data_IF_187744775176
#
_entry.id   IF_187744775176
#
_cell.length_a   1.000
_cell.length_b   1.000
_cell.length_c   1.000
_cell.angle_alpha   90.00
_cell.angle_beta   90.00
_cell.angle_gamma   90.00
#
_symmetry.space_group_name_H-M   'P 1'
#
loop_
_entity.id
_entity.type
_entity.pdbx_description
1 polymer ?
#
# COMPACT_ATOMS: atom_id res chain seq x y z
N UNK A 1 -1.78 14.02 20.40
CA UNK A 1 -2.05 13.25 18.73
C UNK A 1 -2.51 14.84 18.09
N UNK A 2 -3.56 15.61 17.99
CA UNK A 2 -3.53 16.73 16.95
C UNK A 2 -2.44 17.53 16.96
N UNK A 3 -1.12 17.57 17.61
CA UNK A 3 -0.29 18.49 17.49
C UNK A 3 0.63 17.88 15.98
N UNK A 4 0.81 16.42 15.45
CA UNK A 4 1.13 16.30 14.38
C UNK A 4 0.20 15.89 13.28
N UNK A 5 -1.02 15.67 13.45
CA UNK A 5 -1.94 15.65 12.69
C UNK A 5 -1.87 16.82 11.31
N UNK A 6 -1.53 18.26 11.81
CA UNK A 6 -1.57 19.39 11.27
C UNK A 6 -0.22 19.19 9.87
N UNK A 7 0.19 18.44 10.12
CA UNK A 7 2.07 17.98 9.89
C UNK A 7 2.05 17.18 8.45
N UNK A 8 1.04 16.27 8.06
CA UNK A 8 0.61 15.34 7.05
C UNK A 8 0.33 15.95 6.11
N UNK A 9 0.92 15.75 4.83
CA UNK A 9 0.07 15.91 4.14
C UNK A 9 -0.34 14.28 3.76
N UNK A 10 -0.45 13.60 4.07
CA UNK A 10 -1.05 11.88 3.82
C UNK A 10 -1.98 12.26 3.50
N UNK A 11 -2.84 11.45 2.37
CA UNK A 11 -3.86 11.56 1.99
C UNK A 11 -4.37 10.13 2.11
N UNK A 12 -5.95 9.82 2.06
CA UNK A 12 -6.67 8.52 3.04
C UNK A 12 -7.81 8.95 3.53
N UNK A 13 -8.34 8.50 3.50
CA UNK A 13 -10.02 8.58 4.66
C UNK A 13 -9.51 8.50 5.85
N UNK A 14 -8.44 7.61 6.72
CA UNK A 14 -8.05 7.48 7.85
C UNK A 14 -7.64 8.53 8.75
N UNK A 15 -7.44 8.82 9.77
CA UNK A 15 -6.85 9.67 10.59
C UNK A 15 -5.49 9.50 10.84
N UNK A 16 -4.07 9.86 10.26
CA UNK A 16 -3.02 9.38 10.13
C UNK A 16 -1.93 10.60 10.93
N UNK A 17 -0.81 9.63 11.26
CA UNK A 17 0.08 10.53 12.08
C UNK A 17 1.29 10.15 12.14
N UNK A 18 2.39 10.66 11.88
CA UNK A 18 4.01 10.77 11.84
C UNK A 18 4.33 10.59 12.79
N UNK A 19 4.75 9.56 13.24
CA UNK A 19 6.06 9.50 14.56
C UNK A 19 6.74 8.87 14.54
N UNK A 20 8.21 9.73 15.22
CA UNK A 20 9.04 9.07 14.99
C UNK A 20 9.31 7.99 15.53
N UNK A 21 10.62 6.49 15.33
CA UNK A 21 10.88 5.07 15.32
C UNK A 21 11.59 5.47 17.27
N UNK A 22 12.85 6.55 17.58
CA UNK A 22 12.81 5.78 18.66
C UNK A 22 11.47 5.72 19.93
N UNK A 23 11.37 4.00 19.89
CA UNK A 23 10.64 3.76 21.15
C UNK A 23 11.84 3.13 22.08
N UNK A 24 12.31 3.71 22.70
CA UNK A 24 13.66 2.54 23.32
C UNK A 24 12.63 2.50 24.49
N UNK A 25 12.37 1.34 24.92
CA UNK A 25 12.09 0.36 25.91
C UNK A 25 12.06 0.82 27.69
N UNK A 26 12.45 1.52 27.39
CA UNK A 26 12.37 2.90 28.93
C UNK A 26 11.22 3.74 29.32
N UNK A 27 10.52 3.31 30.48
CA UNK A 27 9.57 4.25 30.47
C UNK A 27 9.82 5.60 30.86
N UNK A 28 10.47 6.23 30.22
CA UNK A 28 10.40 7.40 30.16
C UNK A 28 9.45 8.30 29.43
N UNK A 29 8.70 9.40 30.63
CA UNK A 29 7.58 10.03 29.78
C UNK A 29 7.97 11.84 29.00
N UNK A 30 9.69 11.08 28.35
CA UNK A 30 9.91 12.19 27.34
C UNK A 30 10.14 11.02 26.07
N UNK A 31 9.14 11.15 24.75
CA UNK A 31 9.41 10.69 23.78
C UNK A 31 10.12 12.28 22.98
N UNK A 32 11.47 11.93 22.46
CA UNK A 32 13.01 12.23 21.90
C UNK A 32 12.82 12.13 20.39
N UNK A 33 11.71 13.30 19.34
CA UNK A 33 11.43 13.04 18.32
C UNK A 33 12.56 13.64 17.24
N UNK A 34 13.62 12.13 16.83
CA UNK A 34 14.24 12.86 15.57
C UNK A 34 14.33 12.71 14.41
N UNK A 35 13.29 11.84 13.91
CA UNK A 35 13.00 11.66 12.39
C UNK A 35 11.59 11.20 12.66
N UNK A 36 10.45 11.05 11.73
CA UNK A 36 9.30 10.73 11.68
C UNK A 36 9.55 9.26 10.54
N UNK A 37 9.74 8.05 11.13
CA UNK A 37 9.82 6.98 10.65
C UNK A 37 8.87 5.85 10.71
N UNK A 38 7.48 6.36 11.31
CA UNK A 38 6.48 5.09 11.52
C UNK A 38 5.31 5.90 11.15
N UNK A 39 4.10 5.54 10.54
CA UNK A 39 2.71 6.15 10.55
C UNK A 39 1.61 5.38 11.10
N UNK A 40 1.20 5.97 11.74
CA UNK A 40 0.30 5.49 12.94
C UNK A 40 -1.12 5.72 12.08
N UNK A 41 -1.77 4.70 11.95
CA UNK A 41 -3.16 4.19 11.47
C UNK A 41 -4.28 4.13 12.64
N UNK A 42 -5.38 4.70 13.55
CA UNK A 42 -6.25 4.63 14.03
C UNK A 42 -7.53 4.65 13.84
N UNK A 43 -8.88 3.53 13.87
CA UNK A 43 -9.42 2.80 13.30
C UNK A 43 -10.36 3.91 14.03
N UNK A 44 -11.31 4.42 13.19
CA UNK A 44 -12.86 4.80 13.09
C UNK A 44 -14.02 3.96 13.40
N UNK A 45 -14.65 4.58 14.01
CA UNK A 45 -16.00 4.24 14.66
C UNK A 45 -16.87 3.83 13.05
N UNK A 46 -16.36 4.02 11.62
CA UNK A 46 -17.15 3.73 10.33
C UNK A 46 -17.07 2.07 10.44
N UNK A 47 -15.42 2.28 10.67
CA UNK A 47 -15.44 0.49 10.20
C UNK A 47 -14.17 -0.31 11.62
N UNK A 48 -15.51 -0.89 12.23
CA UNK A 48 -14.90 -1.34 13.32
C UNK A 48 -13.71 -2.25 12.99
N UNK A 49 -12.38 -2.37 13.64
CA UNK A 49 -11.61 -3.50 13.92
C UNK A 49 -10.41 -3.23 12.09
N UNK A 50 -10.45 -1.79 11.58
CA UNK A 50 -9.89 -1.41 10.46
C UNK A 50 -8.54 -1.96 10.87
N UNK A 51 -7.65 -1.60 11.92
CA UNK A 51 -6.73 -1.73 12.37
C UNK A 51 -5.98 -2.53 12.46
N UNK A 52 -7.08 -4.10 12.88
CA UNK A 52 -6.85 -5.47 12.71
C UNK A 52 -6.91 -6.12 11.48
N UNK A 53 -8.00 -6.01 10.63
CA UNK A 53 -8.33 -5.66 9.30
C UNK A 53 -6.64 -5.82 8.13
N UNK A 54 -6.21 -4.46 8.51
CA UNK A 54 -4.88 -4.31 7.80
C UNK A 54 -4.09 -4.71 8.47
N UNK A 55 -3.44 -5.04 9.67
CA UNK A 55 -2.54 -5.98 10.51
C UNK A 55 -2.96 -7.37 9.66
N UNK A 56 -3.58 -8.03 9.46
CA UNK A 56 -3.88 -9.28 8.72
C UNK A 56 -3.41 -9.23 7.44
N UNK A 57 -4.24 -8.27 6.57
CA UNK A 57 -3.61 -8.39 5.23
C UNK A 57 -2.38 -8.30 4.72
N UNK A 58 -1.90 -7.25 6.10
CA UNK A 58 0.15 -7.28 5.62
C UNK A 58 0.90 -8.29 5.89
N UNK A 59 0.15 -9.10 7.03
CA UNK A 59 0.42 -10.20 7.73
C UNK A 59 0.43 -11.38 6.52
N UNK A 60 -0.37 -11.59 5.64
CA UNK A 60 -0.71 -12.30 4.98
C UNK A 60 0.26 -12.02 2.94
N UNK A 61 0.57 -10.27 3.15
CA UNK A 61 1.53 -10.12 1.89
C UNK A 61 2.91 -10.46 2.08
N UNK A 62 3.44 -10.34 3.97
CA UNK A 62 5.04 -10.60 4.58
C UNK A 62 5.01 -12.58 4.34
N UNK A 63 3.32 -13.10 4.35
CA UNK A 63 3.94 -14.79 4.32
C UNK A 63 3.87 -15.04 3.13
N UNK A 64 3.18 -14.47 2.20
CA UNK A 64 3.41 -14.47 0.90
C UNK A 64 4.90 -14.02 0.26
N UNK A 65 5.71 -13.95 0.91
CA UNK A 65 6.93 -13.36 0.86
C UNK A 65 7.37 -12.02 -0.73
N UNK A 66 5.90 -10.98 0.03
CA UNK A 66 5.65 -9.58 -0.37
C UNK A 66 6.91 -8.62 0.02
N UNK A 67 7.50 -7.65 -0.49
CA UNK A 67 8.04 -6.62 0.28
C UNK A 67 7.15 -5.79 0.81
N UNK A 68 7.34 -6.12 2.28
CA UNK A 68 6.60 -5.44 3.39
C UNK A 68 7.38 -4.68 4.18
N UNK A 69 7.12 -3.12 4.51
CA UNK A 69 7.54 -2.69 5.69
C UNK A 69 7.46 -3.15 6.85
N UNK A 70 7.87 -2.77 8.22
CA UNK A 70 7.70 -3.16 9.24
C UNK A 70 6.61 -2.73 9.81
N UNK A 71 5.74 -3.43 10.43
CA UNK A 71 4.48 -2.98 10.89
C UNK A 71 4.11 -3.62 12.75
N UNK A 72 3.28 -3.17 12.65
CA UNK A 72 2.82 -4.09 14.29
C UNK A 72 0.66 -3.28 14.68
N UNK A 73 0.80 -4.00 15.31
CA UNK A 73 -0.28 -3.72 16.20
C UNK A 73 -0.61 -3.42 17.61
N UNK A 74 -0.96 -2.54 18.16
CA UNK A 74 -1.38 -2.27 19.83
C UNK A 74 -2.19 -3.32 20.51
N UNK A 75 -1.46 -3.31 21.70
CA UNK A 75 -1.98 -4.21 22.18
C UNK A 75 -3.30 -4.32 22.53
N UNK A 76 -3.83 -2.95 22.08
CA UNK A 76 -5.53 -3.21 22.46
C UNK A 76 -5.99 -2.98 20.97
N UNK A 77 -5.55 -3.11 20.10
CA UNK A 77 -6.05 -3.77 18.64
C UNK A 77 -6.27 -2.67 17.90
N UNK A 78 -6.32 -0.98 18.23
CA UNK A 78 -7.10 0.27 17.68
C UNK A 78 -6.32 0.81 16.72
N UNK A 79 -4.77 0.45 17.20
CA UNK A 79 -3.64 1.26 16.41
C UNK A 79 -2.72 0.39 15.44
N UNK A 80 -3.09 0.40 13.93
CA UNK A 80 -1.97 0.12 13.08
C UNK A 80 -0.81 1.01 12.89
N UNK A 81 0.38 0.16 13.15
CA UNK A 81 1.73 1.21 13.09
C UNK A 81 2.50 0.38 11.74
N UNK A 82 3.02 1.49 10.83
CA UNK A 82 3.81 0.58 10.03
C UNK A 82 4.82 1.73 10.06
N UNK A 83 6.20 1.28 9.50
CA UNK A 83 7.36 1.87 8.74
C UNK A 83 7.50 2.81 7.78
N UNK A 84 7.34 3.84 7.88
CA UNK A 84 7.90 4.94 5.91
C UNK A 84 8.82 3.69 5.32
N UNK A 85 8.40 3.60 4.26
CA UNK A 85 9.30 3.14 2.80
C UNK A 85 9.92 4.23 2.29
N UNK A 86 9.36 5.09 2.03
CA UNK A 86 10.12 6.27 1.21
C UNK A 86 10.96 7.25 2.09
N UNK A 87 11.94 6.41 2.92
CA UNK A 87 13.30 6.64 3.27
C UNK A 87 14.09 5.84 3.34
N UNK A 88 15.48 5.39 3.16
CA UNK A 88 16.08 4.73 3.24
C UNK A 88 16.73 4.56 4.38
N UNK A 89 17.57 3.59 4.91
CA UNK A 89 18.16 3.52 6.36
C UNK A 89 19.17 4.30 6.83
N UNK A 90 19.58 5.13 6.12
CA UNK A 90 20.21 6.24 6.79
C UNK A 90 19.29 7.50 7.02
N UNK A 91 18.25 7.17 6.72
CA UNK A 91 16.98 8.57 7.06
C UNK A 91 16.72 9.97 5.35
N UNK A 92 17.32 8.91 4.63
CA UNK A 92 17.83 9.92 3.49
C UNK A 92 15.96 9.57 2.72
N UNK A 93 15.22 10.76 2.42
CA UNK A 93 14.06 10.78 1.59
C UNK A 93 14.27 10.03 0.59
N UNK A 94 13.83 8.52 -0.44
CA UNK A 94 13.55 8.29 -1.23
C UNK A 94 12.46 9.06 -2.06
N UNK A 95 12.64 9.27 -3.60
CA UNK A 95 11.73 9.34 -4.47
C UNK A 95 10.47 8.50 -4.23
N UNK A 96 9.21 8.24 -3.86
CA UNK A 96 7.91 7.91 -4.22
C UNK A 96 6.84 8.52 -5.30
N UNK A 97 6.44 7.95 -6.61
CA UNK A 97 5.63 8.71 -6.84
C UNK A 97 4.16 7.15 -6.64
N UNK A 98 3.17 7.34 -6.59
CA UNK A 98 1.64 6.75 -6.76
C UNK A 98 1.23 6.68 -8.23
N UNK A 99 0.56 5.72 -8.44
CA UNK A 99 0.08 5.29 -10.07
C UNK A 99 -0.74 5.99 -10.43
N UNK A 100 -1.79 7.06 -9.57
CA UNK A 100 -2.41 8.34 -10.28
C UNK A 100 -2.07 9.48 -10.64
N UNK A 101 -0.82 9.56 -9.87
CA UNK A 101 0.53 10.94 -10.51
C UNK A 101 1.33 10.31 -11.67
N UNK A 102 1.48 8.93 -11.36
CA UNK A 102 2.30 8.50 -13.14
C UNK A 102 1.52 8.14 -14.22
N UNK A 103 -0.04 8.24 -13.91
CA UNK A 103 -1.27 8.41 -14.71
C UNK A 103 -1.35 9.81 -15.23
N UNK A 104 -1.05 10.92 -14.65
CA UNK A 104 -1.50 11.86 -14.50
C UNK A 104 -2.66 12.54 -13.67
N UNK A 105 -2.99 11.81 -13.29
CA UNK A 105 -4.64 11.51 -12.45
C UNK A 105 -4.16 12.72 -11.23
N UNK A 106 -5.79 12.90 -10.95
CA UNK A 106 -5.79 13.85 -9.78
C UNK A 106 -5.72 13.07 -8.53
N UNK A 107 -6.10 13.28 -7.26
CA UNK A 107 -6.25 12.30 -5.99
C UNK A 107 -7.73 11.95 -6.26
N UNK A 108 -8.62 13.05 -6.53
CA UNK A 108 -10.10 12.25 -6.80
C UNK A 108 -10.35 11.30 -8.11
N UNK A 109 -9.13 11.24 -8.60
CA UNK A 109 -9.57 10.38 -9.96
C UNK A 109 -8.83 9.25 -9.66
N UNK A 110 -8.15 8.70 -8.32
CA UNK A 110 -7.74 7.84 -7.96
C UNK A 110 -8.36 6.37 -8.21
N UNK A 111 -9.58 6.14 -8.50
CA UNK A 111 -10.58 5.30 -9.10
C UNK A 111 -10.63 5.09 -10.58
N UNK A 112 -10.52 5.59 -11.15
CA UNK A 112 -10.16 6.11 -12.68
C UNK A 112 -8.74 5.38 -13.08
N UNK A 113 -9.22 4.41 -14.37
CA UNK A 113 -8.34 3.30 -14.66
C UNK A 113 -8.58 2.13 -14.99
N UNK A 114 -7.04 1.29 -14.69
CA UNK A 114 -7.40 -0.53 -14.21
C UNK A 114 -5.82 -1.04 -13.97
N UNK A 115 -6.03 -1.81 -14.08
CA UNK A 115 -4.95 -2.90 -13.34
C UNK A 115 -4.08 -3.52 -14.64
N UNK A 116 -4.54 -3.23 -15.82
CA UNK A 116 -3.78 -3.25 -16.65
C UNK A 116 -3.02 -1.41 -17.40
N UNK A 117 -3.21 -0.45 -16.65
CA UNK A 117 -3.10 0.45 -16.41
C UNK A 117 -1.46 0.88 -15.51
N UNK A 118 -1.73 0.28 -14.56
CA UNK A 118 -0.51 -0.12 -13.23
C UNK A 118 0.76 -0.98 -14.38
N UNK A 119 0.35 -2.14 -14.54
CA UNK A 119 1.38 -3.16 -15.36
C UNK A 119 2.09 -2.36 -16.42
N UNK A 120 1.53 -1.44 -17.12
CA UNK A 120 1.75 -0.76 -18.46
C UNK A 120 2.88 0.42 -17.69
N UNK A 121 2.58 1.31 -16.94
CA UNK A 121 3.41 2.34 -16.25
C UNK A 121 4.83 1.30 -15.43
N UNK A 122 4.15 0.43 -15.10
CA UNK A 122 5.77 -0.63 -14.39
C UNK A 122 6.09 -0.64 -15.48
N UNK A 123 5.93 -1.29 -16.76
CA UNK A 123 6.45 -1.72 -17.78
C UNK A 123 7.82 -0.71 -18.73
N UNK A 124 6.87 0.83 -18.48
CA UNK A 124 7.52 2.32 -19.44
C UNK A 124 8.81 2.37 -18.25
N UNK A 125 8.37 2.25 -16.78
CA UNK A 125 9.21 2.68 -15.92
C UNK A 125 10.46 2.26 -15.27
N UNK A 126 10.03 0.89 -15.05
CA UNK A 126 11.02 -0.45 -14.60
C UNK A 126 11.56 -0.93 -15.62
N UNK A 127 12.74 -1.32 -16.01
CA UNK A 127 13.73 -2.01 -17.18
C UNK A 127 13.96 -3.37 -16.88
N UNK A 128 12.82 -3.84 -16.09
CA UNK A 128 13.40 -5.29 -15.27
C UNK A 128 11.97 -6.39 -15.62
N UNK A 129 11.79 -7.52 -15.82
CA UNK A 129 10.86 -8.45 -16.01
C UNK A 129 10.41 -8.80 -14.33
N UNK A 130 11.52 -8.76 -12.97
CA UNK A 130 10.70 -8.43 -11.48
C UNK A 130 10.22 -7.88 -11.18
N UNK A 131 10.18 -6.27 -11.41
CA UNK A 131 9.60 -5.61 -11.40
C UNK A 131 7.60 -6.10 -11.76
N UNK A 132 7.39 -6.34 -12.91
CA UNK A 132 6.47 -6.80 -13.38
C UNK A 132 6.11 -8.17 -12.61
N UNK A 133 6.70 -8.91 -12.04
CA UNK A 133 6.18 -10.03 -11.09
C UNK A 133 5.68 -9.55 -9.58
N UNK A 134 6.54 -8.35 -9.49
CA UNK A 134 6.07 -7.94 -7.80
C UNK A 134 5.29 -7.32 -7.73
N UNK A 135 4.93 -6.32 -9.27
CA UNK A 135 3.51 -5.28 -9.32
C UNK A 135 2.42 -6.42 -9.55
N UNK A 136 2.30 -7.76 -9.81
CA UNK A 136 1.13 -8.23 -10.44
C UNK A 136 1.17 -9.20 -8.83
N UNK A 137 1.62 -9.74 -8.05
CA UNK A 137 1.70 -10.55 -6.98
C UNK A 137 1.07 -9.42 -6.05
N UNK A 138 1.59 -8.17 -5.73
CA UNK A 138 0.19 -6.80 -4.84
C UNK A 138 -0.43 -6.99 -5.36
N UNK A 139 -0.72 -7.15 -6.96
CA UNK A 139 -2.34 -6.99 -7.35
C UNK A 139 -3.29 -8.26 -7.31
N UNK A 140 -2.51 -9.34 -7.62
CA UNK A 140 -3.28 -10.81 -6.92
C UNK A 140 -3.17 -10.67 -5.68
N UNK A 141 -2.39 -10.31 -4.87
CA UNK A 141 -2.91 -10.23 -3.29
C UNK A 141 -4.17 -9.11 -2.95
N UNK A 142 -4.62 -7.60 -3.74
CA UNK A 142 -5.56 -7.36 -3.32
C UNK A 142 -6.26 -8.25 -3.90
N UNK A 143 -6.99 -8.06 -4.95
CA UNK A 143 -7.46 -9.44 -5.51
C UNK A 143 -8.72 -10.66 -4.73
N UNK A 144 -7.39 -11.05 -4.76
CA UNK A 144 -7.41 -11.98 -3.37
C UNK A 144 -8.37 -11.96 -2.12
N UNK A 145 -7.67 -11.14 -1.36
CA UNK A 145 -7.67 -10.55 -0.17
C UNK A 145 -9.35 -10.12 -0.33
N UNK A 146 -9.49 -9.67 -1.35
CA UNK A 146 -11.00 -9.03 -1.67
C UNK A 146 -11.00 -7.88 -1.18
N UNK A 147 -10.05 -6.85 -1.75
CA UNK A 147 -9.73 -5.49 -1.18
C UNK A 147 -10.62 -4.80 -2.34
N UNK A 148 -11.73 -3.95 -2.15
CA UNK A 148 -12.11 -3.50 -3.12
C UNK A 148 -11.73 -1.79 -2.91
N UNK A 149 -10.76 -1.89 -2.36
CA UNK A 149 -10.33 -0.34 -1.99
C UNK A 149 -8.51 0.26 -2.60
N UNK A 150 -8.16 -1.28 -3.36
CA UNK A 150 -7.14 -1.49 -3.57
C UNK A 150 -6.75 -0.30 -5.37
N UNK A 151 -7.11 1.09 -4.88
CA UNK A 151 -7.31 2.22 -6.00
C UNK A 151 -5.60 2.34 -6.58
N UNK A 152 -5.24 3.09 -7.87
CA UNK A 152 -4.32 3.73 -7.69
C UNK A 152 -3.14 4.64 -7.08
N UNK A 153 -4.17 4.98 -5.92
CA UNK A 153 -2.75 5.41 -4.66
C UNK A 153 -2.22 4.59 -3.54
N UNK A 154 -2.94 3.05 -4.17
CA UNK A 154 -2.21 1.79 -3.40
C UNK A 154 -1.31 1.54 -3.89
N UNK A 155 -0.85 1.92 -5.31
CA UNK A 155 0.41 1.08 -5.87
C UNK A 155 1.33 2.26 -6.15
N UNK A 156 2.57 2.31 -6.01
CA UNK A 156 3.61 3.31 -6.47
C UNK A 156 5.06 2.65 -7.23
N UNK A 157 6.07 2.97 -7.29
CA UNK A 157 7.18 3.42 -7.74
C UNK A 157 8.50 3.39 -6.49
N UNK A 158 9.32 2.84 -6.38
CA UNK A 158 9.96 4.40 -5.74
C UNK A 158 11.38 3.90 -5.90
N UNK A 159 12.38 5.01 -6.05
CA UNK A 159 13.64 5.75 -6.41
C UNK A 159 14.43 6.10 -5.58
N UNK A 160 15.84 6.17 -5.15
CA UNK A 160 17.03 6.49 -5.22
C UNK A 160 16.86 8.05 -5.04
N UNK A 161 17.52 8.25 -6.31
CA UNK A 161 17.63 9.84 -6.88
C UNK A 161 17.44 9.79 -8.65
N UNK A 162 17.07 10.45 -9.06
CA UNK A 162 17.30 11.27 -10.40
C UNK A 162 18.03 10.17 -11.11
N UNK A 163 17.36 8.83 -11.83
CA UNK A 163 18.29 8.39 -12.93
C UNK A 163 18.84 7.05 -12.51
N UNK A 164 18.66 6.89 -10.82
CA UNK A 164 18.54 5.31 -10.63
C UNK A 164 17.40 4.52 -11.07
N UNK A 165 17.56 2.90 -10.60
CA UNK A 165 16.93 2.36 -10.66
C UNK A 165 15.31 2.41 -10.26
N UNK A 166 14.36 2.43 -10.90
CA UNK A 166 12.97 2.66 -10.63
C UNK A 166 12.39 1.46 -9.72
N UNK A 167 11.96 1.33 -8.61
CA UNK A 167 11.01 -0.25 -7.95
C UNK A 167 9.48 -0.39 -7.70
N UNK A 168 8.92 -1.05 -8.03
CA UNK A 168 7.53 -1.18 -7.46
C UNK A 168 7.91 -1.38 -5.74
N UNK A 169 7.28 0.35 -5.00
CA UNK A 169 6.86 0.38 -3.68
C UNK A 169 6.52 -1.36 -2.80
N UNK A 170 7.27 -1.27 -1.50
CA UNK A 170 6.60 -2.36 -0.89
C UNK A 170 5.16 -1.84 -0.41
N UNK A 171 4.40 -3.40 -0.51
CA UNK A 171 3.08 -3.11 -0.01
C UNK A 171 2.99 -2.24 1.15
N UNK A 172 1.76 -1.56 1.11
CA UNK A 172 1.11 -0.91 2.20
C UNK A 172 -0.16 -0.51 1.76
N UNK A 173 -1.56 -0.38 2.58
CA UNK A 173 -2.98 -0.15 2.30
C UNK A 173 -3.22 -1.15 1.85
N UNK A 174 -3.65 -2.22 2.55
CA UNK A 174 -4.19 -3.55 1.87
C UNK A 174 -4.99 -3.73 3.04
N UNK A 175 -6.23 -4.17 2.60
CA UNK A 175 -7.71 -4.05 3.60
C UNK A 175 -8.49 -5.29 2.69
N UNK A 176 -9.04 -5.99 3.27
CA UNK A 176 -9.90 -6.78 2.89
C UNK A 176 -11.54 -6.24 3.79
N UNK A 177 -11.68 -5.15 2.14
CA UNK A 177 -13.24 -4.67 2.51
C UNK A 177 -14.70 -5.68 2.54
N UNK A 178 -14.60 -6.90 1.93
CA UNK A 178 -15.73 -7.55 2.21
C UNK A 178 -16.24 -8.16 3.09
N UNK A 179 -15.63 -7.39 4.65
CA UNK A 179 -15.79 -7.74 5.46
C UNK A 179 -16.58 -6.89 6.04
N UNK A 180 -16.83 -5.48 5.87
CA UNK A 180 -17.96 -4.66 5.69
C UNK A 180 -19.05 -4.68 4.95
N UNK A 181 -20.51 -5.21 5.36
CA UNK A 181 -21.73 -5.25 4.63
C UNK A 181 -21.96 -4.01 3.81
N UNK A 182 -21.63 -2.89 3.95
CA UNK A 182 -22.11 -1.30 3.52
C UNK A 182 -20.95 -1.24 2.38
N UNK A 183 -20.37 -1.94 2.14
CA UNK A 183 -19.22 -1.18 1.28
C UNK A 183 -19.23 -2.41 0.03
N UNK A 184 -19.11 -1.76 -1.41
CA UNK A 184 -19.26 -2.97 -2.70
C UNK A 184 -18.47 -3.94 -3.10
N UNK A 185 -18.76 -5.03 -3.32
CA UNK A 185 -17.93 -6.22 -2.95
C UNK A 185 -17.37 -6.29 -4.45
N UNK A 186 -16.90 -5.33 -4.87
CA UNK A 186 -16.07 -5.32 -6.34
C UNK A 186 -14.47 -4.86 -6.07
N UNK A 187 -13.75 -4.72 -7.28
CA UNK A 187 -12.46 -4.47 -7.09
C UNK A 187 -12.17 -2.58 -7.51
N UNK A 188 -11.29 -1.86 -6.86
CA UNK A 188 -11.50 -0.79 -7.05
C UNK A 188 -11.35 -0.03 -8.30
N UNK A 189 -10.49 -1.01 -9.18
CA UNK A 189 -10.00 -0.28 -10.61
C UNK A 189 -10.47 -1.93 -11.05
N UNK A 190 -10.69 -1.54 -12.82
CA UNK A 190 -11.11 -2.48 -14.08
C UNK A 190 -10.22 -3.98 -13.59
N UNK A 191 -10.25 -4.96 -13.93
CA UNK A 191 -9.56 -6.14 -14.94
C UNK A 191 -10.09 -6.32 -15.61
N UNK A 192 -9.80 -6.44 -16.66
CA UNK A 192 -10.01 -7.19 -18.38
C UNK A 192 -11.64 -6.81 -18.35
N UNK A 193 -11.86 -4.94 -18.30
CA UNK A 193 -12.61 -4.35 -18.34
C UNK A 193 -14.07 -4.33 -17.06
N UNK A 194 -13.94 -5.15 -16.33
CA UNK A 194 -14.98 -6.34 -15.35
C UNK A 194 -14.32 -5.56 -13.70
N UNK A 195 -15.29 -4.91 -13.04
CA UNK A 195 -15.11 -5.02 -11.36
C UNK A 195 -14.69 -6.21 -10.59
N UNK A 196 -15.42 -6.78 -11.66
CA UNK A 196 -15.66 -8.13 -10.43
C UNK A 196 -14.15 -9.17 -9.96
N UNK A 197 -14.06 -9.23 -8.33
CA UNK A 197 -13.64 -9.86 -8.45
C UNK A 197 -12.41 -11.31 -9.49
N UNK A 198 -11.51 -11.11 -9.52
CA UNK A 198 -11.51 -12.49 -10.78
C UNK A 198 -11.26 -13.97 -9.86
N UNK A 199 -11.27 -14.99 -10.88
CA UNK A 199 -11.17 -16.22 -10.83
C UNK A 199 -9.11 -16.94 -10.39
N UNK A 200 -9.11 -17.60 -9.90
CA UNK A 200 -7.40 -18.27 -9.98
C UNK A 200 -7.22 -17.95 -12.04
N UNK A 201 -8.10 -18.40 -12.78
CA UNK A 201 -7.96 -18.87 -14.28
C UNK A 201 -7.93 -17.39 -14.63
N UNK A 202 -8.14 -16.29 -14.24
CA UNK A 202 -8.42 -14.72 -14.34
C UNK A 202 -7.36 -13.92 -14.25
N UNK A 203 -6.62 -14.46 -12.80
CA UNK A 203 -5.26 -13.85 -12.31
C UNK A 203 -4.37 -14.84 -13.42
N UNK A 204 -4.34 -15.77 -14.10
CA UNK A 204 -3.43 -16.33 -14.54
C UNK A 204 -3.08 -15.53 -15.63
N UNK A 205 -4.32 -15.64 -16.72
CA UNK A 205 -4.42 -14.82 -17.86
C UNK A 205 -4.28 -13.37 -18.08
N UNK A 206 -4.36 -13.21 -16.90
CA UNK A 206 -3.63 -11.30 -16.81
C UNK A 206 -2.36 -11.21 -16.20
N UNK A 207 -1.77 -12.36 -16.00
CA UNK A 207 -0.51 -12.35 -15.44
C UNK A 207 0.32 -12.47 -16.90
N UNK A 208 0.15 -13.00 -17.85
CA UNK A 208 0.68 -13.88 -18.82
C UNK A 208 0.51 -12.72 -19.81
N UNK A 209 -0.31 -11.58 -19.93
CA UNK A 209 -0.47 -10.53 -20.51
C UNK A 209 0.98 -9.57 -20.53
N UNK A 210 1.15 -9.83 -19.73
CA UNK A 210 2.25 -8.84 -19.10
C UNK A 210 3.75 -9.36 -19.04
N UNK A 211 4.05 -10.72 -19.26
CA UNK A 211 5.31 -11.30 -19.36
C UNK A 211 5.47 -12.02 -18.19
N UNK A 212 4.61 -12.51 -17.16
CA UNK A 212 4.50 -13.04 -16.10
C UNK A 212 4.33 -14.03 -16.14
N UNK A 213 5.07 -15.00 -16.45
CA UNK A 213 5.05 -16.64 -16.64
C UNK A 213 5.06 -17.56 -15.39
N UNK A 214 5.25 -17.27 -14.06
CA UNK A 214 5.85 -18.24 -13.20
C UNK A 214 4.53 -17.49 -12.13
N UNK A 215 3.62 -17.75 -12.08
CA UNK A 215 2.18 -17.50 -11.29
C UNK A 215 1.90 -18.88 -10.07
#
# INVERSE_FOLDING_TARGET
MAKYALRSSLSGAQPKIIVPTQITAERSNKTSLLTPSVIVKEAGHEFPGLSLNEYFCMSVASEANLNVPRFWLSDDATRFIVERFDRNPSGKPLGFEDMAVLAGLSASQKYMGSYESIMRIVNTYCANEAANQTMFARIALSALLKDGDAHLKNFGLVYEDPGSEILPSPVYDVVCTAIYPDLDRELALKMNKLRTFPSPDSLIKFAQKFGVEKV
#
